data_IF_823648138368
#
_entry.id   IF_823648138368
#
_cell.length_a   1.000
_cell.length_b   1.000
_cell.length_c   1.000
_cell.angle_alpha   90.00
_cell.angle_beta   90.00
_cell.angle_gamma   90.00
#
_symmetry.space_group_name_H-M   'P 1'
#
loop_
_entity.id
_entity.type
_entity.pdbx_description
1 polymer ?
#
# COMPACT_ATOMS: atom_id res chain seq x y z
N UNK A 1 -16.61 2.88 20.21
CA UNK A 1 -16.01 4.47 19.79
C UNK A 1 -16.70 4.98 18.25
N UNK A 2 -16.67 4.20 17.35
CA UNK A 2 -17.10 4.38 16.01
C UNK A 2 -18.66 4.20 15.64
N UNK A 3 -19.26 3.54 16.48
CA UNK A 3 -20.46 3.16 16.00
C UNK A 3 -21.51 4.52 16.77
N UNK A 4 -20.80 5.25 17.61
CA UNK A 4 -21.46 6.19 18.42
C UNK A 4 -21.05 7.56 17.61
N UNK A 5 -20.13 7.48 16.74
CA UNK A 5 -19.84 8.50 15.71
C UNK A 5 -20.79 9.32 14.63
N UNK A 6 -20.84 10.87 15.30
CA UNK A 6 -21.93 11.10 14.19
C UNK A 6 -21.02 11.97 13.35
N UNK A 7 -21.67 12.19 11.96
CA UNK A 7 -20.89 12.95 10.64
C UNK A 7 -21.35 14.35 10.61
N UNK A 8 -22.92 14.24 11.33
CA UNK A 8 -23.54 15.56 11.04
C UNK A 8 -22.85 16.87 11.44
N UNK A 9 -22.93 17.57 10.39
CA UNK A 9 -22.37 19.35 10.90
C UNK A 9 -20.28 18.64 10.52
N UNK A 10 -20.37 17.84 10.47
CA UNK A 10 -18.47 18.04 9.92
C UNK A 10 -18.53 18.29 8.35
N UNK A 11 -17.21 19.24 8.75
CA UNK A 11 -17.06 19.49 7.07
C UNK A 11 -16.49 18.41 6.41
N UNK A 12 -16.19 18.39 4.92
CA UNK A 12 -15.64 16.99 4.22
C UNK A 12 -14.38 16.65 4.68
N UNK A 13 -13.25 17.82 5.04
CA UNK A 13 -12.04 17.89 5.76
C UNK A 13 -12.23 17.02 6.98
N UNK A 14 -12.85 17.47 7.86
CA UNK A 14 -12.63 16.94 9.05
C UNK A 14 -13.29 15.46 8.79
N UNK A 15 -14.68 15.41 7.92
CA UNK A 15 -15.07 13.65 8.07
C UNK A 15 -13.70 13.01 7.05
N UNK A 16 -12.85 13.06 5.89
CA UNK A 16 -12.25 12.67 5.37
C UNK A 16 -10.61 12.45 6.74
N UNK A 17 -10.42 12.98 7.59
CA UNK A 17 -9.25 13.09 8.72
C UNK A 17 -9.96 11.98 9.38
N UNK A 18 -11.08 12.47 9.96
CA UNK A 18 -11.77 10.89 11.11
C UNK A 18 -11.78 9.69 10.30
N UNK A 19 -11.79 9.73 9.15
CA UNK A 19 -12.36 8.69 8.72
C UNK A 19 -10.52 8.03 8.63
N UNK A 20 -9.55 8.48 8.05
CA UNK A 20 -8.03 8.19 7.71
C UNK A 20 -7.70 7.55 9.19
N UNK A 21 -7.92 8.68 10.16
CA UNK A 21 -7.33 8.28 11.96
C UNK A 21 -8.50 6.58 12.15
N UNK A 22 -9.71 6.66 12.07
CA UNK A 22 -10.21 5.54 12.28
C UNK A 22 -9.72 4.37 11.43
N UNK A 23 -9.75 4.28 9.92
CA UNK A 23 -8.87 3.03 9.45
C UNK A 23 -7.65 2.55 9.61
N UNK A 24 -7.03 3.88 10.10
CA UNK A 24 -5.64 3.41 10.46
C UNK A 24 -5.17 2.74 11.83
N UNK A 25 -6.00 3.17 12.55
CA UNK A 25 -6.29 2.43 13.84
C UNK A 25 -7.11 1.19 14.03
N UNK A 26 -7.72 0.54 12.92
CA UNK A 26 -8.44 -0.29 12.64
C UNK A 26 -7.52 -1.64 12.17
N UNK A 27 -6.66 -0.78 11.09
CA UNK A 27 -5.25 -1.45 10.57
C UNK A 27 -4.21 -1.94 11.73
N UNK A 28 -3.75 -1.27 12.81
CA UNK A 28 -2.93 -1.45 13.53
C UNK A 28 -2.92 -2.38 14.52
N UNK A 29 -4.54 -3.00 14.58
CA UNK A 29 -5.12 -3.92 15.73
C UNK A 29 -4.11 -5.66 15.13
N UNK A 30 -4.20 -5.40 13.84
CA UNK A 30 -3.49 -6.50 13.07
C UNK A 30 -3.97 -8.12 13.70
N UNK A 31 -5.50 -8.32 13.56
CA UNK A 31 -6.24 -9.67 13.83
C UNK A 31 -5.62 -10.84 12.93
N UNK A 32 -5.07 -10.69 11.87
CA UNK A 32 -4.86 -11.84 11.08
C UNK A 32 -3.06 -12.01 10.99
N UNK A 33 -2.52 -13.25 11.05
CA UNK A 33 -1.02 -13.61 10.85
C UNK A 33 -0.94 -13.00 9.22
N UNK A 34 -1.96 -12.55 8.22
CA UNK A 34 -1.28 -12.20 6.83
C UNK A 34 -3.01 -11.50 6.35
N UNK A 35 -2.80 -10.55 5.57
CA UNK A 35 -3.60 -10.18 4.08
C UNK A 35 -4.69 -9.03 5.04
N UNK A 36 -3.80 -8.03 6.67
CA UNK A 36 -4.20 -7.72 7.17
C UNK A 36 -5.32 -6.18 6.04
N UNK A 37 -4.16 -5.58 5.67
CA UNK A 37 -4.17 -4.52 4.72
C UNK A 37 -5.29 -5.15 3.84
N UNK A 38 -5.46 -6.33 3.00
CA UNK A 38 -6.38 -6.39 2.46
C UNK A 38 -7.93 -6.55 2.99
N UNK A 39 -8.29 -7.29 4.13
CA UNK A 39 -9.42 -7.04 4.87
C UNK A 39 -10.10 -5.86 5.50
N UNK A 40 -8.80 -4.57 5.52
CA UNK A 40 -8.94 -3.70 5.87
C UNK A 40 -9.70 -2.72 4.82
N UNK A 41 -8.94 -3.01 3.81
CA UNK A 41 -9.81 -2.38 2.25
C UNK A 41 -10.87 -2.99 2.33
N UNK A 42 -11.51 -3.97 2.10
CA UNK A 42 -12.55 -4.85 2.09
C UNK A 42 -13.54 -4.17 3.10
N UNK A 43 -13.04 -3.85 4.50
CA UNK A 43 -13.75 -3.33 5.50
C UNK A 43 -14.60 -2.01 5.30
N UNK A 44 -13.51 -1.01 4.56
CA UNK A 44 -13.39 0.19 4.72
C UNK A 44 -14.64 0.31 3.41
N UNK A 45 -14.42 -0.32 2.38
CA UNK A 45 -15.28 -0.14 0.86
C UNK A 45 -16.51 -0.27 2.12
N UNK A 46 -17.00 -1.54 2.18
CA UNK A 46 -18.28 -2.04 2.97
C UNK A 46 -18.82 -0.59 4.39
N UNK A 47 -18.19 -0.25 4.72
CA UNK A 47 -17.91 1.21 5.91
C UNK A 47 -18.32 2.31 4.90
N UNK A 48 -17.94 2.52 4.25
CA UNK A 48 -17.84 3.60 3.26
C UNK A 48 -19.30 3.56 2.50
N UNK A 49 -19.73 2.45 1.68
CA UNK A 49 -20.70 2.24 1.37
C UNK A 49 -22.39 2.04 2.13
N UNK A 50 -21.61 2.13 3.12
CA UNK A 50 -22.94 2.08 5.09
C UNK A 50 -23.00 3.42 5.19
N UNK A 51 -22.19 4.12 5.00
CA UNK A 51 -22.34 5.67 4.98
C UNK A 51 -22.89 6.44 3.66
N UNK A 52 -23.23 5.54 2.99
CA UNK A 52 -23.85 6.11 1.77
C UNK A 52 -22.77 6.63 0.48
N UNK A 53 -21.28 6.23 0.77
CA UNK A 53 -20.61 7.18 -0.30
C UNK A 53 -20.60 5.68 -1.33
N UNK A 54 -20.50 6.39 -2.56
CA UNK A 54 -20.01 4.50 -4.18
C UNK A 54 -19.01 5.10 -3.77
N UNK A 55 -18.24 3.45 -3.99
CA UNK A 55 -17.00 3.86 -3.75
C UNK A 55 -16.63 2.17 -4.68
N UNK A 56 -16.22 1.83 -5.17
CA UNK A 56 -15.62 0.81 -5.93
C UNK A 56 -14.28 0.23 -5.41
N UNK A 57 -13.82 -1.08 -5.85
CA UNK A 57 -12.28 -1.67 -5.63
C UNK A 57 -11.28 -1.29 -6.06
N UNK A 58 -11.44 -0.71 -7.47
CA UNK A 58 -9.86 -0.41 -8.47
C UNK A 58 -9.28 0.42 -8.37
N UNK A 59 -9.20 1.56 -7.17
CA UNK A 59 -8.49 2.57 -6.89
C UNK A 59 -7.53 1.72 -5.57
N UNK A 60 -8.21 0.66 -4.80
CA UNK A 60 -7.24 0.00 -3.96
C UNK A 60 -6.89 -1.29 -4.92
N UNK A 61 -7.17 -1.84 -5.70
CA UNK A 61 -6.55 -2.95 -6.43
C UNK A 61 -5.26 -2.04 -7.39
N UNK A 62 -5.31 -0.81 -7.50
CA UNK A 62 -4.15 -0.13 -8.47
C UNK A 62 -3.16 0.50 -7.88
N UNK A 63 -3.40 0.80 -6.82
CA UNK A 63 -2.59 1.77 -5.67
C UNK A 63 -2.60 0.63 -4.47
N UNK A 64 -2.83 -0.34 -4.24
CA UNK A 64 -2.29 -1.51 -2.56
C UNK A 64 -1.37 -1.27 -2.24
N UNK A 65 -0.68 -0.95 -2.54
CA UNK A 65 1.15 -0.31 -2.22
C UNK A 65 1.00 0.92 -1.35
N UNK A 66 0.47 1.71 -1.93
CA UNK A 66 0.03 3.22 -1.63
C UNK A 66 -0.82 3.35 -0.01
N UNK A 67 -1.70 2.56 -0.60
CA UNK A 67 -2.59 2.33 0.86
C UNK A 67 -1.90 2.14 1.87
N UNK A 68 -1.74 0.53 1.86
CA UNK A 68 -0.54 -0.40 2.54
C UNK A 68 0.38 1.10 3.31
N UNK A 69 1.04 1.31 2.56
CA UNK A 69 2.36 2.46 2.93
C UNK A 69 1.86 3.81 3.71
N UNK A 70 0.35 4.41 3.42
CA UNK A 70 0.13 5.37 4.06
C UNK A 70 -0.78 4.75 5.45
N UNK A 71 -1.43 3.62 5.45
CA UNK A 71 -1.49 2.81 6.63
C UNK A 71 -0.01 2.76 7.67
N UNK A 72 1.17 2.49 7.23
CA UNK A 72 2.36 2.51 7.76
C UNK A 72 2.21 3.70 8.11
N UNK A 73 2.77 4.98 7.02
CA UNK A 73 2.64 6.38 7.77
C UNK A 73 1.91 7.35 8.73
N UNK A 74 0.59 6.35 8.83
CA UNK A 74 -0.12 7.29 9.43
C UNK A 74 -0.22 6.21 11.07
N UNK A 75 0.64 5.45 10.91
CA UNK A 75 1.38 4.73 12.63
C UNK A 75 2.71 4.71 12.96
N UNK A 76 3.48 5.80 12.51
CA UNK A 76 4.60 5.28 12.48
C UNK A 76 5.09 6.29 13.08
N UNK A 77 5.93 6.29 14.06
CA UNK A 77 6.47 7.34 14.74
C UNK A 77 7.88 7.04 15.25
N UNK A 78 9.17 7.60 14.53
CA UNK A 78 10.41 7.73 15.16
C UNK A 78 10.86 9.01 15.97
N UNK A 79 10.73 9.50 16.96
CA UNK A 79 11.13 10.95 17.96
C UNK A 79 12.26 11.04 17.93
N UNK A 80 12.96 10.17 18.06
CA UNK A 80 14.53 10.48 17.69
C UNK A 80 15.34 10.98 16.14
N UNK A 81 14.18 10.83 15.19
CA UNK A 81 14.71 11.25 13.99
C UNK A 81 13.67 12.38 12.91
N UNK A 82 13.04 12.82 14.83
CA UNK A 82 12.06 13.91 13.82
C UNK A 82 11.01 13.66 13.06
N UNK A 83 10.98 12.21 13.13
CA UNK A 83 9.66 11.57 12.08
C UNK A 83 8.55 11.56 13.09
N UNK A 84 7.06 11.65 12.63
CA UNK A 84 6.13 11.85 13.27
C UNK A 84 4.47 11.51 12.35
N UNK A 85 3.88 10.61 12.97
CA UNK A 85 3.16 10.12 12.42
C UNK A 85 2.27 10.60 11.52
N UNK A 86 1.31 10.59 10.33
CA UNK A 86 0.63 11.54 9.03
C UNK A 86 -0.23 10.94 8.70
N UNK A 87 -1.51 11.25 8.88
CA UNK A 87 -2.65 10.90 7.91
C UNK A 87 -2.74 11.35 6.65
N UNK A 88 -1.76 12.15 6.65
CA UNK A 88 -1.99 12.81 4.86
C UNK A 88 -1.97 11.95 3.66
N UNK A 89 -1.16 11.24 3.49
CA UNK A 89 -1.41 9.99 3.00
C UNK A 89 -2.59 9.10 2.40
N UNK A 90 -3.16 8.97 3.51
CA UNK A 90 -4.23 8.43 4.21
C UNK A 90 -5.92 9.22 2.88
N UNK A 91 -5.58 10.28 3.95
CA UNK A 91 -6.79 11.62 3.57
C UNK A 91 -6.72 11.35 1.85
N UNK A 92 -5.26 11.77 1.28
CA UNK A 92 -4.82 12.30 -0.21
C UNK A 92 -5.46 10.60 -0.80
N UNK A 93 -5.40 9.47 -0.84
CA UNK A 93 -5.57 8.49 -1.46
C UNK A 93 -7.51 8.35 -0.99
N UNK A 94 -8.33 8.95 0.02
CA UNK A 94 -9.58 8.88 0.26
C UNK A 94 -10.44 10.00 -0.30
N UNK A 95 -9.77 11.75 -0.67
CA UNK A 95 -9.88 12.09 -1.69
C UNK A 95 -10.24 11.95 -3.11
N UNK A 96 -9.54 11.12 -3.52
CA UNK A 96 -9.10 10.19 -4.33
C UNK A 96 -10.84 9.87 -4.88
N UNK A 97 -10.65 8.70 -4.33
CA UNK A 97 -12.08 7.54 -3.43
C UNK A 97 -13.03 8.15 -3.66
N UNK A 98 -13.27 9.19 -2.76
CA UNK A 98 -14.95 9.49 -2.45
C UNK A 98 -15.16 10.84 -3.52
N UNK A 99 -13.92 11.36 -4.12
CA UNK A 99 -14.59 12.90 -5.19
C UNK A 99 -14.03 12.50 -6.05
N UNK A 100 -13.33 11.27 -6.60
CA UNK A 100 -12.60 11.45 -7.63
C UNK A 100 -11.55 12.74 -8.35
N UNK A 101 -11.04 13.22 -7.08
CA UNK A 101 -9.82 13.83 -7.08
C UNK A 101 -8.33 13.30 -7.99
N UNK A 102 -7.72 13.80 -8.52
CA UNK A 102 -6.79 13.53 -9.56
C UNK A 102 -5.25 13.20 -8.98
N UNK A 103 -5.52 13.63 -7.41
CA UNK A 103 -4.26 13.43 -6.65
C UNK A 103 -3.03 12.54 -6.97
N UNK A 104 -1.86 12.51 -7.20
CA UNK A 104 -1.02 11.80 -7.58
C UNK A 104 -0.45 11.08 -6.55
N UNK A 105 -0.44 9.53 -5.99
CA UNK A 105 0.28 8.69 -5.59
C UNK A 105 1.26 7.80 -5.35
N UNK A 106 1.99 9.31 -5.11
CA UNK A 106 3.41 8.12 -5.25
C UNK A 106 4.11 7.29 -3.63
N UNK A 107 4.84 6.29 -4.11
CA UNK A 107 4.88 5.75 -2.98
C UNK A 107 6.57 6.44 -2.26
N UNK A 108 7.39 6.88 -3.18
CA UNK A 108 8.07 7.54 -2.28
C UNK A 108 7.71 8.89 -1.45
N UNK A 109 7.08 9.69 -1.80
CA UNK A 109 6.66 10.60 -1.11
C UNK A 109 6.83 9.76 0.78
N UNK A 110 6.39 8.73 1.09
CA UNK A 110 6.15 8.09 2.36
C UNK A 110 7.54 7.84 2.94
N UNK A 111 8.47 7.90 1.91
CA UNK A 111 9.63 6.97 2.55
C UNK A 111 10.08 8.09 3.72
N UNK A 112 10.76 7.75 4.91
CA UNK A 112 11.34 8.10 5.83
C UNK A 112 12.41 9.19 5.26
N UNK A 113 13.41 8.13 4.99
CA UNK A 113 14.65 8.74 4.10
C UNK A 113 14.20 10.16 3.09
N UNK A 114 13.15 9.69 2.48
CA UNK A 114 13.00 11.14 1.16
C UNK A 114 12.68 12.52 1.68
N UNK A 115 12.93 12.87 2.97
CA UNK A 115 13.67 14.53 2.93
C UNK A 115 14.82 14.77 2.82
N UNK A 116 15.60 13.42 3.04
CA UNK A 116 16.96 13.88 2.64
C UNK A 116 17.62 13.72 1.18
N UNK A 117 16.49 13.01 0.45
CA UNK A 117 16.48 12.73 -1.16
C UNK A 117 16.01 13.91 -2.25
N UNK A 118 14.72 14.55 -1.57
CA UNK A 118 14.52 15.82 -2.36
C UNK A 118 15.47 16.63 -2.97
N UNK A 119 16.33 16.75 -2.37
CA UNK A 119 17.72 17.57 -2.67
C UNK A 119 18.03 16.70 -3.72
N UNK A 120 17.93 15.74 -4.92
CA UNK A 120 18.28 14.76 -5.81
C UNK A 120 17.27 14.21 -5.92
N UNK A 121 15.68 15.09 -6.69
CA UNK A 121 14.54 14.67 -7.26
C UNK A 121 14.85 13.82 -8.66
N UNK A 122 15.77 14.23 -9.63
CA UNK A 122 16.36 13.91 -10.74
C UNK A 122 17.12 12.29 -10.72
N UNK A 123 16.90 11.85 -9.63
CA UNK A 123 17.52 10.25 -9.65
C UNK A 123 17.06 9.00 -9.07
N UNK A 124 15.50 9.83 -8.93
CA UNK A 124 15.15 8.09 -8.10
C UNK A 124 13.21 7.96 -8.94
N UNK A 125 13.57 6.95 -9.96
CA UNK A 125 12.77 6.76 -10.02
C UNK A 125 11.82 5.60 -8.90
N UNK A 126 10.34 6.05 -9.48
CA UNK A 126 9.64 4.82 -8.24
C UNK A 126 9.97 3.56 -8.24
N UNK A 127 10.47 3.22 -7.05
CA UNK A 127 11.12 1.75 -6.62
C UNK A 127 10.01 0.85 -7.11
N UNK A 128 8.37 1.14 -7.44
CA UNK A 128 7.33 0.50 -7.89
C UNK A 128 7.29 0.46 -9.19
N UNK A 129 6.99 1.33 -9.56
CA UNK A 129 6.95 1.45 -10.97
C UNK A 129 8.93 1.40 -12.12
N UNK A 130 9.98 0.81 -11.23
CA UNK A 130 10.97 0.45 -11.66
C UNK A 130 10.65 -1.06 -12.31
N UNK A 131 10.79 -1.32 -12.67
CA UNK A 131 10.58 -3.10 -13.53
C UNK A 131 11.68 -3.38 -12.54
N UNK A 132 10.99 -4.03 -11.57
CA UNK A 132 12.18 -5.37 -10.98
C UNK A 132 13.34 -5.16 -11.04
N UNK A 133 14.43 -4.64 -11.12
CA UNK A 133 15.74 -5.02 -11.34
C UNK A 133 16.40 -6.54 -10.68
N UNK A 134 15.80 -7.60 -11.64
CA UNK A 134 15.93 -8.82 -11.72
C UNK A 134 17.42 -9.21 -11.67
N UNK A 135 18.67 -9.59 -11.19
CA UNK A 135 19.05 -10.41 -11.55
C UNK A 135 19.50 -11.10 -12.20
N UNK A 136 20.94 -11.68 -12.99
CA UNK A 136 20.63 -12.78 -14.29
C UNK A 136 19.77 -13.75 -14.13
N UNK A 137 20.00 -14.64 -12.65
CA UNK A 137 19.37 -15.69 -11.74
C UNK A 137 17.72 -15.48 -12.23
N UNK A 138 16.98 -14.04 -11.36
CA UNK A 138 15.72 -13.92 -11.58
C UNK A 138 14.97 -13.72 -12.92
N UNK A 139 15.81 -12.84 -13.31
CA UNK A 139 15.51 -13.27 -14.95
C UNK A 139 14.84 -14.28 -15.78
N UNK A 140 16.25 -15.16 -15.98
CA UNK A 140 16.29 -16.41 -16.60
C UNK A 140 14.64 -17.26 -15.72
N UNK A 141 14.52 -17.01 -14.21
CA UNK A 141 13.09 -17.85 -13.21
C UNK A 141 11.92 -16.94 -14.31
N UNK A 142 11.97 -15.64 -14.24
CA UNK A 142 10.71 -15.22 -14.74
C UNK A 142 10.76 -15.73 -16.44
N UNK A 143 11.84 -15.95 -16.73
CA UNK A 143 11.42 -16.07 -18.78
C UNK A 143 11.30 -17.97 -18.28
N UNK A 144 11.75 -19.16 -17.77
CA UNK A 144 11.39 -20.09 -17.43
C UNK A 144 9.64 -20.15 -17.47
N UNK A 145 9.64 -19.42 -16.21
CA UNK A 145 8.13 -19.58 -15.95
C UNK A 145 6.74 -18.51 -16.68
N UNK A 146 7.23 -17.93 -17.73
CA UNK A 146 6.62 -17.50 -18.80
C UNK A 146 6.59 -18.36 -19.71
N UNK A 147 7.37 -19.59 -20.13
CA UNK A 147 7.21 -20.12 -20.88
C UNK A 147 6.44 -21.78 -20.54
N UNK A 148 6.85 -21.69 -19.61
CA UNK A 148 6.30 -23.35 -18.44
C UNK A 148 5.43 -23.08 -17.34
N UNK A 149 4.22 -22.06 -17.10
CA UNK A 149 3.64 -21.11 -16.13
C UNK A 149 3.52 -22.81 -14.95
N UNK A 150 3.51 -24.21 -14.88
CA UNK A 150 2.77 -25.34 -14.61
C UNK A 150 4.45 -25.94 -14.02
N UNK A 151 5.39 -25.33 -14.46
CA UNK A 151 6.78 -26.01 -13.96
C UNK A 151 7.04 -26.02 -12.45
N UNK A 152 7.51 -27.48 -12.06
CA UNK A 152 7.45 -27.64 -10.65
C UNK A 152 8.36 -27.08 -10.09
N UNK A 153 8.98 -26.87 -8.52
CA UNK A 153 10.36 -26.46 -7.96
C UNK A 153 11.56 -27.17 -8.28
N UNK A 154 11.30 -28.44 -8.51
CA UNK A 154 12.41 -29.10 -8.79
C UNK A 154 12.65 -29.56 -10.23
N UNK A 155 11.70 -28.93 -11.26
CA UNK A 155 11.71 -28.85 -12.98
C UNK A 155 13.09 -27.56 -12.55
N UNK A 156 12.05 -26.43 -12.10
CA UNK A 156 12.78 -25.28 -12.15
C UNK A 156 14.55 -25.50 -11.74
N UNK A 157 14.73 -25.97 -10.82
CA UNK A 157 16.11 -25.84 -10.21
C UNK A 157 17.03 -27.23 -11.46
N UNK A 158 16.48 -28.07 -12.29
CA UNK A 158 16.96 -29.03 -12.83
C UNK A 158 17.31 -27.59 -14.43
N UNK A 159 16.66 -27.18 -14.75
CA UNK A 159 16.64 -25.69 -15.58
C UNK A 159 17.55 -24.71 -15.05
N UNK A 160 17.62 -24.37 -13.97
CA UNK A 160 18.68 -23.49 -13.36
C UNK A 160 20.00 -24.38 -13.26
N UNK A 161 20.07 -25.29 -13.11
CA UNK A 161 21.34 -26.48 -12.94
C UNK A 161 21.68 -25.50 -11.76
N UNK A 162 21.08 -25.78 -10.29
CA UNK A 162 21.03 -25.95 -9.42
C UNK A 162 20.44 -26.83 -8.44
N UNK A 163 20.50 -27.01 -7.15
CA UNK A 163 19.31 -27.67 -6.45
C UNK A 163 18.13 -27.01 -5.89
N UNK A 164 17.52 -28.20 -5.57
CA UNK A 164 15.42 -27.72 -5.24
C UNK A 164 15.63 -26.88 -4.04
N UNK A 165 16.99 -26.79 -2.83
CA UNK A 165 16.95 -25.96 -1.97
C UNK A 165 16.99 -24.76 -2.15
N UNK A 166 18.02 -24.34 -3.62
CA UNK A 166 18.46 -22.91 -3.73
C UNK A 166 17.28 -22.35 -4.54
N UNK A 167 16.12 -22.97 -5.20
CA UNK A 167 15.64 -22.08 -5.28
C UNK A 167 14.28 -21.67 -4.68
N UNK A 168 14.04 -20.81 -3.87
CA UNK A 168 13.13 -20.26 -2.59
C UNK A 168 12.38 -18.84 -3.42
#
# INVERSE_FOLDING_TARGET
QERNFRFNGLTMDETIHHLAIFISRLWQIHVFGEGNTRTTAVFFIKYLRMLGFKVENDLFAENSWYFRNALVRANYNNIRAGIYETTEFLEKFMRNLLFDEKNELYNRDMHINGQFLLGHADLIDDPINDPIKLNEREKKIVEILRREPALTRSGMAECLGCSDSTVK
#
